data_IF_140850288912
#
_entry.id   IF_140850288912
#
_cell.length_a   1.000
_cell.length_b   1.000
_cell.length_c   1.000
_cell.angle_alpha   90.00
_cell.angle_beta   90.00
_cell.angle_gamma   90.00
#
_symmetry.space_group_name_H-M   'P 1'
#
loop_
_entity.id
_entity.type
_entity.pdbx_description
1 polymer ?
#
# COMPACT_ATOMS: atom_id res chain seq x y z
N UNK A 1 23.47 9.37 -17.78
CA UNK A 1 22.12 8.12 -17.16
C UNK A 1 22.99 7.15 -16.36
N UNK A 2 22.69 6.91 -15.09
CA UNK A 2 23.19 5.70 -14.28
C UNK A 2 21.80 4.75 -14.11
N UNK A 3 22.62 3.05 -14.43
CA UNK A 3 21.62 2.04 -14.35
C UNK A 3 21.96 1.91 -13.09
N UNK A 4 20.95 1.46 -12.05
CA UNK A 4 21.07 0.48 -10.70
C UNK A 4 20.06 -0.77 -10.91
N UNK A 5 20.74 -1.62 -10.84
CA UNK A 5 20.34 -2.83 -10.92
C UNK A 5 19.50 -3.77 -9.83
N UNK A 6 18.22 -4.31 -10.46
CA UNK A 6 17.64 -5.00 -8.85
C UNK A 6 17.74 -6.01 -9.11
N UNK A 7 18.10 -6.59 -7.50
CA UNK A 7 18.76 -7.55 -7.16
C UNK A 7 17.18 -8.91 -7.15
N UNK A 8 18.07 -9.83 -6.64
CA UNK A 8 16.64 -11.00 -6.93
C UNK A 8 15.81 -10.85 -5.66
N UNK A 9 15.66 -10.28 -4.66
CA UNK A 9 14.63 -10.17 -3.83
C UNK A 9 13.94 -9.12 -4.31
N UNK A 10 13.65 -7.94 -5.23
CA UNK A 10 12.57 -7.61 -5.59
C UNK A 10 11.40 -8.14 -6.77
N UNK A 11 10.43 -8.38 -6.77
CA UNK A 11 9.10 -8.78 -7.80
C UNK A 11 9.24 -7.40 -8.49
N UNK A 12 9.02 -7.89 -9.86
CA UNK A 12 8.88 -6.74 -10.60
C UNK A 12 7.38 -7.82 -11.41
N UNK A 13 6.72 -6.98 -11.40
CA UNK A 13 5.25 -7.29 -11.55
C UNK A 13 4.33 -7.21 -12.97
N UNK A 14 4.26 -7.91 -14.02
CA UNK A 14 3.64 -7.53 -14.68
C UNK A 14 2.20 -7.46 -15.00
N UNK A 15 1.71 -6.91 -15.91
CA UNK A 15 0.22 -6.21 -16.50
C UNK A 15 0.01 -6.69 -17.86
N UNK A 16 0.97 -6.68 -18.63
CA UNK A 16 0.98 -7.33 -19.88
C UNK A 16 -0.53 -7.77 -20.57
N UNK A 17 -0.56 -9.14 -19.48
CA UNK A 17 -1.93 -9.77 -20.28
C UNK A 17 -2.55 -10.11 -18.90
N UNK A 18 -4.07 -10.56 -19.43
CA UNK A 18 -5.03 -11.35 -18.48
C UNK A 18 -4.21 -12.12 -17.22
N UNK A 19 -3.14 -13.16 -17.75
CA UNK A 19 -3.00 -13.96 -16.78
C UNK A 19 -2.01 -13.20 -15.91
N UNK A 20 -1.23 -12.18 -16.70
CA UNK A 20 0.05 -11.56 -16.07
C UNK A 20 -0.71 -10.65 -14.50
N UNK A 21 -1.63 -9.92 -14.99
CA UNK A 21 -2.40 -9.08 -14.27
C UNK A 21 -3.34 -9.99 -13.00
N UNK A 22 -3.80 -11.38 -13.39
CA UNK A 22 -4.20 -12.45 -12.77
C UNK A 22 -3.33 -12.77 -11.36
N UNK A 23 -2.22 -12.91 -11.80
CA UNK A 23 -0.92 -13.32 -11.06
C UNK A 23 -0.50 -12.30 -10.51
N UNK A 24 0.00 -10.53 -10.52
CA UNK A 24 0.07 -9.97 -10.15
C UNK A 24 -0.73 -9.26 -9.03
N UNK A 25 -2.30 -9.46 -9.14
CA UNK A 25 -2.95 -9.26 -7.90
C UNK A 25 -3.51 -10.32 -7.18
N UNK A 26 -2.91 -11.52 -7.55
CA UNK A 26 -2.65 -12.53 -6.52
C UNK A 26 -1.83 -12.76 -5.48
N UNK A 27 -0.64 -11.59 -6.08
CA UNK A 27 1.08 -11.82 -5.14
C UNK A 27 0.48 -10.62 -4.45
N UNK A 28 -0.11 -9.61 -4.71
CA UNK A 28 -0.79 -8.27 -3.95
C UNK A 28 -1.20 -9.06 -2.96
N UNK A 29 -2.29 -9.40 -3.02
CA UNK A 29 -3.35 -9.85 -1.71
C UNK A 29 -2.21 -11.00 -1.20
N UNK A 30 -1.88 -11.83 -1.49
CA UNK A 30 -1.06 -12.61 -0.37
C UNK A 30 0.07 -12.10 0.18
N UNK A 31 0.83 -11.05 0.34
CA UNK A 31 2.09 -9.95 0.80
C UNK A 31 0.91 -9.36 1.45
N UNK A 32 0.20 -8.59 1.06
CA UNK A 32 -0.86 -7.54 1.67
C UNK A 32 -1.29 -8.76 3.41
N UNK A 33 -2.13 -9.90 2.88
CA UNK A 33 -2.27 -10.98 3.97
C UNK A 33 -1.74 -11.18 4.75
N UNK A 34 -0.02 -11.67 4.52
CA UNK A 34 0.71 -11.86 5.18
C UNK A 34 1.17 -11.25 6.01
N UNK A 35 1.56 -9.76 5.43
CA UNK A 35 1.83 -8.84 6.16
C UNK A 35 1.23 -8.23 7.36
N UNK A 36 0.05 -7.82 6.87
CA UNK A 36 -1.11 -6.82 7.24
C UNK A 36 -0.60 -5.45 6.78
N UNK A 37 0.19 -4.87 5.99
CA UNK A 37 0.32 -3.93 5.21
C UNK A 37 -0.74 -3.63 4.13
N UNK A 38 -0.58 -2.90 3.47
CA UNK A 38 -0.96 -2.45 2.61
C UNK A 38 -0.05 -2.05 1.46
N UNK A 39 0.09 -2.47 -0.23
CA UNK A 39 0.89 -2.17 -1.18
C UNK A 39 0.68 -0.76 -1.64
N UNK A 40 1.67 0.10 -1.94
CA UNK A 40 0.83 1.27 -2.69
C UNK A 40 -0.53 2.24 -1.84
N UNK A 41 -0.07 1.90 -0.61
CA UNK A 41 -1.11 2.78 0.19
C UNK A 41 -0.98 4.28 -0.20
N UNK A 42 -1.34 5.33 -0.85
CA UNK A 42 -0.95 6.89 -1.39
C UNK A 42 -1.20 7.72 0.33
N UNK A 43 -2.53 7.43 0.66
CA UNK A 43 -2.65 8.13 2.22
C UNK A 43 -1.41 7.73 3.09
N UNK A 44 -0.69 6.36 3.44
CA UNK A 44 -0.01 6.08 4.48
C UNK A 44 1.25 6.77 3.75
N UNK A 45 1.39 6.62 2.55
CA UNK A 45 3.10 7.34 2.12
C UNK A 45 2.75 8.58 2.37
N UNK A 46 1.75 9.37 2.21
CA UNK A 46 1.69 11.02 2.11
C UNK A 46 2.05 11.47 4.15
N UNK A 47 1.20 10.45 4.57
CA UNK A 47 1.27 10.66 6.36
C UNK A 47 2.27 10.38 6.80
N UNK A 48 3.30 9.16 5.94
CA UNK A 48 4.90 9.04 6.33
C UNK A 48 6.10 10.20 6.24
N UNK A 49 5.47 10.49 5.05
CA UNK A 49 6.26 11.95 4.20
C UNK A 49 5.74 12.99 4.91
N UNK A 50 4.92 13.11 5.31
CA UNK A 50 4.70 14.65 6.22
C UNK A 50 4.19 15.54 5.08
N UNK A 51 3.40 15.05 4.09
CA UNK A 51 2.63 15.84 3.13
C UNK A 51 1.13 16.06 3.74
N UNK A 52 0.56 14.78 4.01
CA UNK A 52 -0.73 15.73 5.63
C UNK A 52 0.04 15.65 6.90
N UNK A 53 -0.78 16.19 8.26
CA UNK A 53 -0.47 15.60 9.14
C UNK A 53 -1.81 14.34 9.72
N UNK A 54 -1.74 14.86 11.04
CA UNK A 54 -2.39 13.57 11.99
C UNK A 54 -4.11 14.19 11.79
N UNK A 55 -3.69 15.18 11.62
CA UNK A 55 -5.62 16.00 11.92
C UNK A 55 -5.88 15.51 10.28
N UNK A 56 -5.67 15.65 9.26
CA UNK A 56 -6.15 15.46 7.77
C UNK A 56 -5.80 13.84 7.53
N UNK A 57 -5.04 13.44 8.39
CA UNK A 57 -5.37 11.65 8.03
C UNK A 57 -6.28 11.40 8.94
N UNK A 58 -6.60 11.62 9.93
CA UNK A 58 -7.94 11.20 10.79
C UNK A 58 -9.66 11.53 10.14
N UNK A 59 -9.08 12.73 8.94
CA UNK A 59 -10.57 13.59 8.57
C UNK A 59 -10.39 12.26 7.37
N UNK A 60 -9.60 12.21 6.50
CA UNK A 60 -9.42 11.17 5.39
C UNK A 60 -9.72 10.03 5.93
N UNK A 61 -9.17 9.03 7.02
CA UNK A 61 -9.82 7.77 7.73
C UNK A 61 -11.46 8.08 8.07
N UNK A 62 -12.09 9.11 8.57
CA UNK A 62 -13.26 9.43 8.37
C UNK A 62 -13.97 9.25 7.32
N UNK A 63 -13.53 9.77 6.60
CA UNK A 63 -14.64 9.77 4.68
C UNK A 63 -14.37 8.43 4.13
N UNK A 64 -13.48 7.73 4.33
CA UNK A 64 -13.66 6.17 4.13
C UNK A 64 -14.44 5.13 4.64
N UNK A 65 -14.68 6.01 5.80
CA UNK A 65 -15.90 5.11 6.48
C UNK A 65 -15.51 3.54 7.37
N UNK A 66 -16.01 2.71 7.44
CA UNK A 66 -16.11 1.93 8.46
C UNK A 66 -15.89 0.22 7.25
N UNK A 67 -14.97 0.04 6.88
CA UNK A 67 -14.42 -1.32 6.01
C UNK A 67 -12.59 -1.22 6.56
N UNK A 68 -11.91 -2.46 5.73
CA UNK A 68 -10.98 -2.74 5.78
C UNK A 68 -9.76 -2.00 5.67
N UNK A 69 -10.10 -1.02 4.97
CA UNK A 69 -9.28 -0.03 4.15
C UNK A 69 -9.26 0.85 5.29
N UNK A 70 -10.51 1.10 6.05
CA UNK A 70 -10.22 2.44 6.69
C UNK A 70 -9.45 1.85 8.31
N UNK A 71 -10.01 0.74 8.72
CA UNK A 71 -9.35 0.31 9.56
C UNK A 71 -7.61 0.11 9.70
N UNK A 72 -7.47 -0.45 8.83
CA UNK A 72 -5.84 -0.17 8.52
C UNK A 72 -5.43 1.48 8.35
N UNK A 73 -6.06 2.20 7.55
CA UNK A 73 -5.34 3.41 8.22
C UNK A 73 -5.58 4.11 9.73
N UNK A 74 -6.74 3.55 10.25
CA UNK A 74 -6.53 3.74 12.11
C UNK A 74 -5.16 2.95 12.56
N UNK A 75 -5.07 1.72 11.96
CA UNK A 75 -4.09 0.84 12.59
C UNK A 75 -2.43 2.03 12.60
N UNK A 76 -2.47 2.69 11.08
CA UNK A 76 -1.20 3.13 11.27
C UNK A 76 -1.37 4.33 11.80
N UNK A 77 -2.37 5.36 12.27
CA UNK A 77 -2.48 6.55 13.04
C UNK A 77 -1.88 6.31 14.52
N UNK A 78 -2.50 4.84 14.75
CA UNK A 78 -2.24 4.71 16.33
C UNK A 78 -0.66 4.22 16.20
N UNK A 79 0.14 3.77 15.47
CA UNK A 79 1.70 3.31 15.18
C UNK A 79 1.79 1.64 15.65
N UNK A 80 1.05 1.30 14.39
CA UNK A 80 1.14 -0.37 14.30
C UNK A 80 2.14 -0.48 13.34
#
# INVERSE_FOLDING_TARGET
MKVELLDKSFTWLDSGTHESMLEASNFIHTIEKRTGLKIACVEEIAFKLGYINSEQFEELIKSIGKNQYGSYLESILNGI
#
